data_IF_772878982846
#
_entry.id   IF_772878982846
#
_cell.length_a   1.000
_cell.length_b   1.000
_cell.length_c   1.000
_cell.angle_alpha   90.00
_cell.angle_beta   90.00
_cell.angle_gamma   90.00
#
_symmetry.space_group_name_H-M   'P 1'
#
loop_
_entity.id
_entity.type
_entity.pdbx_description
1 polymer ?
#
# COMPACT_ATOMS: atom_id res chain seq x y z
N UNK A 1 33.80 14.31 -40.82
CA UNK A 1 34.25 14.02 -39.53
C UNK A 1 33.97 15.30 -38.39
N UNK A 2 32.61 14.25 -37.38
CA UNK A 2 32.86 14.08 -36.52
C UNK A 2 32.50 15.00 -35.72
N UNK A 3 30.94 15.04 -35.27
CA UNK A 3 30.90 15.22 -33.71
C UNK A 3 29.43 14.31 -33.34
N UNK A 4 29.36 13.08 -33.37
CA UNK A 4 28.94 11.72 -32.17
C UNK A 4 28.92 12.29 -30.88
N UNK A 5 28.33 13.66 -30.62
CA UNK A 5 28.19 13.50 -29.10
C UNK A 5 27.04 13.81 -28.66
N UNK A 6 25.92 12.97 -28.70
CA UNK A 6 24.50 13.37 -27.58
C UNK A 6 24.35 12.03 -26.64
N UNK A 7 24.90 10.63 -27.08
CA UNK A 7 24.91 9.76 -26.09
C UNK A 7 24.91 9.57 -24.90
N UNK A 8 26.40 10.11 -24.41
CA UNK A 8 27.20 9.66 -23.28
C UNK A 8 26.47 10.95 -21.89
N UNK A 9 25.53 11.76 -22.29
CA UNK A 9 25.55 12.79 -21.43
C UNK A 9 24.38 12.23 -20.83
N UNK A 10 23.53 11.68 -21.64
CA UNK A 10 21.98 10.84 -21.44
C UNK A 10 22.57 9.56 -19.98
N UNK A 11 23.27 9.16 -20.44
CA UNK A 11 23.48 7.91 -19.36
C UNK A 11 23.99 7.81 -17.93
N UNK A 12 24.84 9.08 -17.85
CA UNK A 12 25.55 9.30 -16.64
C UNK A 12 24.59 10.39 -15.91
N UNK A 13 23.47 10.65 -15.76
CA UNK A 13 22.49 11.13 -15.40
C UNK A 13 21.48 10.28 -15.03
N UNK A 14 21.13 8.96 -15.12
CA UNK A 14 20.04 7.92 -15.00
C UNK A 14 20.61 7.44 -13.37
N UNK A 15 21.49 7.06 -13.81
CA UNK A 15 22.05 6.37 -12.32
C UNK A 15 22.38 7.75 -11.02
N UNK A 16 22.59 8.55 -11.47
CA UNK A 16 22.61 9.60 -9.96
C UNK A 16 21.04 9.60 -9.15
N UNK A 17 20.13 9.75 -10.41
CA UNK A 17 18.83 10.14 -9.76
C UNK A 17 18.24 8.95 -8.84
N UNK A 18 18.30 7.73 -9.44
CA UNK A 18 17.80 6.53 -8.86
C UNK A 18 19.11 5.97 -7.79
N UNK A 19 19.89 6.56 -7.74
CA UNK A 19 20.37 6.20 -6.69
C UNK A 19 19.82 7.20 -5.08
N UNK A 20 19.55 8.62 -5.70
CA UNK A 20 18.98 9.74 -5.22
C UNK A 20 17.92 9.00 -4.49
N UNK A 21 16.88 8.62 -5.26
CA UNK A 21 15.84 7.96 -4.99
C UNK A 21 15.55 6.83 -4.03
N UNK A 22 16.44 6.26 -3.93
CA UNK A 22 17.36 4.73 -3.14
C UNK A 22 17.75 5.23 -1.84
N UNK A 23 18.48 6.60 -1.88
CA UNK A 23 18.96 7.16 -0.25
C UNK A 23 17.53 7.72 0.22
N UNK A 24 17.14 8.28 -0.57
CA UNK A 24 15.56 9.24 -0.28
C UNK A 24 14.79 8.39 0.88
N UNK A 25 14.41 7.12 0.27
CA UNK A 25 13.55 5.87 0.51
C UNK A 25 14.00 5.48 1.74
N UNK A 26 15.79 5.41 1.78
CA UNK A 26 15.93 4.56 3.56
C UNK A 26 15.42 4.50 4.65
N UNK A 27 14.94 6.11 5.32
CA UNK A 27 13.35 6.09 6.26
C UNK A 27 12.66 5.49 6.01
N UNK A 28 11.90 5.42 5.23
CA UNK A 28 11.04 5.22 4.93
C UNK A 28 10.46 3.32 4.50
N UNK A 29 12.01 2.54 4.33
CA UNK A 29 12.29 1.45 4.41
C UNK A 29 12.68 1.04 5.76
N UNK A 30 12.98 1.50 6.79
CA UNK A 30 13.13 1.16 7.57
C UNK A 30 11.62 1.48 8.61
N UNK A 31 10.92 2.14 8.44
CA UNK A 31 9.83 2.00 8.53
C UNK A 31 8.87 1.08 8.71
N UNK A 32 9.37 0.23 7.34
CA UNK A 32 8.75 -1.00 6.75
C UNK A 32 9.36 -2.05 7.57
N UNK A 33 10.28 -2.42 7.85
CA UNK A 33 10.96 -3.49 8.40
C UNK A 33 9.79 -4.26 9.75
N UNK A 34 9.39 -3.21 10.54
CA UNK A 34 8.30 -3.94 11.68
C UNK A 34 6.87 -4.40 10.95
N UNK A 35 6.18 -3.81 10.14
CA UNK A 35 4.91 -4.28 9.77
C UNK A 35 5.33 -4.95 8.85
N UNK A 36 6.10 -5.34 7.53
CA UNK A 36 6.75 -6.33 7.03
C UNK A 36 7.17 -7.50 7.63
N UNK A 37 7.79 -8.08 8.95
CA UNK A 37 8.21 -8.81 9.51
C UNK A 37 6.89 -9.54 9.87
N UNK A 38 6.04 -8.66 11.07
CA UNK A 38 4.57 -8.93 11.37
C UNK A 38 3.49 -9.29 10.29
N UNK A 39 3.49 -8.91 9.31
CA UNK A 39 2.65 -9.41 8.11
C UNK A 39 3.50 -10.93 7.73
N UNK A 40 4.29 -10.86 7.22
CA UNK A 40 4.86 -12.71 7.48
C UNK A 40 5.08 -13.74 8.27
N UNK A 41 5.26 -13.15 9.56
CA UNK A 41 4.63 -13.97 10.51
C UNK A 41 3.30 -14.46 10.95
N UNK A 42 2.08 -12.89 11.11
CA UNK A 42 0.84 -13.77 10.38
C UNK A 42 0.45 -14.60 9.65
N UNK A 43 1.51 -14.62 8.21
CA UNK A 43 0.48 -15.39 7.03
C UNK A 43 0.87 -16.79 7.39
N UNK A 44 2.26 -17.24 8.11
CA UNK A 44 2.59 -18.26 8.21
C UNK A 44 1.39 -18.92 9.24
N UNK A 45 1.34 -18.30 10.10
CA UNK A 45 0.19 -18.48 11.59
C UNK A 45 -1.13 -19.26 10.68
N UNK A 46 -1.15 -18.24 9.77
CA UNK A 46 -3.02 -18.69 8.93
C UNK A 46 -2.22 -19.82 7.24
N UNK A 47 -1.36 -20.44 7.78
CA UNK A 47 -0.85 -21.70 6.82
C UNK A 47 0.23 -21.60 5.60
N UNK A 48 0.23 -19.86 5.01
CA UNK A 48 0.90 -19.95 4.36
C UNK A 48 2.82 -20.48 4.02
N UNK A 49 2.76 -20.93 2.99
CA UNK A 49 4.42 -21.23 3.12
C UNK A 49 5.10 -19.45 2.84
N UNK A 50 6.76 -19.27 3.50
CA UNK A 50 7.31 -18.50 3.28
C UNK A 50 7.49 -17.66 1.68
N UNK A 51 7.28 -18.65 0.67
CA UNK A 51 7.16 -18.78 -0.81
C UNK A 51 5.73 -18.08 -1.21
N UNK A 52 4.69 -18.66 -0.44
CA UNK A 52 3.52 -17.81 -1.05
C UNK A 52 3.46 -16.79 -0.68
N UNK A 53 3.96 -16.40 0.67
CA UNK A 53 4.05 -14.92 1.49
C UNK A 53 5.01 -13.76 0.38
N UNK A 54 6.02 -14.65 -0.64
CA UNK A 54 7.02 -13.70 -0.98
C UNK A 54 5.99 -13.34 -2.39
N UNK A 55 5.56 -13.88 -2.74
CA UNK A 55 4.01 -14.04 -4.29
C UNK A 55 3.74 -13.39 -3.54
N UNK A 56 2.70 -13.61 -2.78
CA UNK A 56 1.53 -11.93 -2.44
C UNK A 56 1.90 -11.52 -1.93
N UNK A 57 3.20 -10.78 -1.32
CA UNK A 57 3.38 -8.81 -1.30
C UNK A 57 3.81 -8.78 -2.32
N UNK A 58 5.12 -9.73 -3.39
CA UNK A 58 5.75 -8.93 -4.42
C UNK A 58 4.18 -8.59 -5.39
N UNK A 59 3.36 -9.59 -5.66
CA UNK A 59 2.46 -9.11 -6.79
C UNK A 59 1.16 -8.23 -6.24
N UNK A 60 0.74 -8.23 -5.11
CA UNK A 60 -0.20 -7.14 -4.42
C UNK A 60 0.50 -5.99 -4.43
N UNK A 61 1.80 -6.16 -3.73
CA UNK A 61 2.36 -4.71 -3.22
C UNK A 61 1.49 -3.33 -2.31
N UNK A 62 0.72 -3.85 -2.08
CA UNK A 62 -0.38 -3.14 -1.30
C UNK A 62 -0.68 -2.75 -0.02
N UNK A 63 0.43 -3.56 0.64
CA UNK A 63 0.57 -3.69 1.95
C UNK A 63 -0.71 -3.28 2.75
N UNK A 64 -1.38 -2.34 3.04
CA UNK A 64 -2.94 -2.63 3.97
C UNK A 64 -4.38 -3.25 3.71
N UNK A 65 -3.86 -4.15 1.69
CA UNK A 65 -4.98 -4.73 1.70
C UNK A 65 -4.07 -6.48 1.78
N UNK A 66 -2.96 -6.86 2.01
CA UNK A 66 -2.27 -8.08 2.04
C UNK A 66 -2.74 -8.36 3.54
N UNK A 67 -2.63 -7.08 4.60
CA UNK A 67 -2.84 -6.81 6.18
C UNK A 67 -4.30 -7.59 6.04
N UNK A 68 -5.33 -6.89 5.07
CA UNK A 68 -6.80 -7.40 5.60
C UNK A 68 -6.82 -8.25 5.09
N UNK A 69 -6.52 -8.99 3.89
CA UNK A 69 -6.62 -10.50 3.10
C UNK A 69 -6.19 -11.48 4.03
N UNK A 70 -4.91 -11.63 5.03
CA UNK A 70 -4.91 -12.39 5.94
C UNK A 70 -5.55 -12.11 6.99
N UNK A 71 -6.33 -11.34 7.29
CA UNK A 71 -7.09 -10.88 8.35
C UNK A 71 -8.88 -11.83 8.33
N UNK A 72 -9.10 -12.05 7.33
CA UNK A 72 -10.28 -12.65 6.62
C UNK A 72 -9.90 -13.94 6.01
N UNK A 73 -8.39 -14.75 5.90
CA UNK A 73 -8.23 -16.22 5.94
C UNK A 73 -8.72 -16.50 6.80
N UNK A 74 -10.26 -17.67 5.70
CA UNK A 74 -10.25 -18.77 6.91
C UNK A 74 -10.43 -20.01 6.25
N UNK A 75 -10.33 -21.04 6.67
CA UNK A 75 -10.48 -22.37 6.01
C UNK A 75 -12.07 -23.15 6.18
N UNK A 76 -12.25 -23.17 5.02
CA UNK A 76 -12.28 -22.68 3.66
C UNK A 76 -11.96 -20.89 3.11
N UNK A 77 -11.61 -20.58 2.29
CA UNK A 77 -11.17 -19.07 2.27
C UNK A 77 -12.64 -18.43 1.75
N UNK A 78 -13.09 -17.87 1.91
CA UNK A 78 -13.52 -16.33 1.57
C UNK A 78 -13.49 -15.37 0.24
N UNK A 79 -12.92 -16.36 -0.50
CA UNK A 79 -12.28 -15.44 -1.93
C UNK A 79 -13.25 -14.53 -2.23
N UNK A 80 -14.22 -14.46 -2.77
CA UNK A 80 -15.41 -13.42 -3.24
C UNK A 80 -15.02 -12.29 -2.59
N UNK A 81 -15.32 -12.02 -1.19
CA UNK A 81 -15.16 -11.46 0.22
C UNK A 81 -13.82 -10.78 0.43
N UNK A 82 -12.49 -11.61 0.12
CA UNK A 82 -11.18 -11.17 0.31
C UNK A 82 -10.98 -10.58 -1.31
N UNK A 83 -11.13 -11.09 -1.85
CA UNK A 83 -11.17 -9.92 -3.21
C UNK A 83 -11.66 -8.31 -3.56
N UNK A 84 -12.89 -9.05 -3.20
CA UNK A 84 -13.56 -7.36 -2.89
C UNK A 84 -13.27 -6.25 -1.96
N UNK A 85 -12.61 -6.65 -1.06
CA UNK A 85 -12.17 -5.99 0.36
C UNK A 85 -10.36 -5.81 -0.55
N UNK A 86 -9.56 -6.41 -0.65
CA UNK A 86 -8.44 -6.02 -1.69
C UNK A 86 -8.13 -5.39 -2.53
N UNK A 87 -9.86 -5.24 -3.40
CA UNK A 87 -10.40 -4.03 -4.75
C UNK A 87 -10.44 -2.76 -3.95
N UNK A 88 -11.90 -2.85 -3.05
CA UNK A 88 -11.80 -2.09 -1.98
C UNK A 88 -10.91 -0.98 -1.39
N UNK A 89 -10.14 -1.20 -0.94
CA UNK A 89 -8.81 -0.93 0.01
C UNK A 89 -7.37 -0.46 -1.00
N UNK A 90 -7.32 -1.27 -2.12
CA UNK A 90 -6.66 -0.88 -3.98
C UNK A 90 -7.13 0.20 -4.25
N UNK A 91 -8.08 0.66 -4.27
CA UNK A 91 -9.26 1.25 -4.82
C UNK A 91 -8.38 2.82 -5.04
N UNK A 92 -7.66 3.55 -3.43
CA UNK A 92 -6.75 4.56 -3.83
C UNK A 92 -5.67 4.56 -4.72
N UNK A 93 -5.34 3.39 -5.31
CA UNK A 93 -4.29 3.52 -6.38
C UNK A 93 -4.83 4.14 -7.46
N UNK A 94 -6.29 4.01 -8.11
CA UNK A 94 -6.85 4.78 -9.06
C UNK A 94 -6.60 5.91 -8.97
N UNK A 95 -7.26 6.67 -7.80
CA UNK A 95 -7.37 8.24 -7.32
C UNK A 95 -5.32 8.59 -7.65
N UNK A 96 -4.73 8.15 -6.85
CA UNK A 96 -3.00 8.56 -6.42
C UNK A 96 -2.29 8.01 -8.39
N UNK A 97 -3.35 7.00 -9.46
CA UNK A 97 -2.62 7.15 -10.90
C UNK A 97 -3.31 8.30 -11.46
N UNK A 98 -4.44 8.68 -11.37
CA UNK A 98 -5.11 10.15 -11.84
C UNK A 98 -3.91 11.02 -11.65
N UNK A 99 -3.88 11.09 -10.06
CA UNK A 99 -2.45 12.50 -10.19
C UNK A 99 -1.54 12.46 -10.48
N UNK A 100 -0.80 11.14 -11.11
CA UNK A 100 0.40 11.25 -11.40
C UNK A 100 0.15 11.28 -12.90
N UNK A 101 -0.76 10.64 -13.73
CA UNK A 101 -1.48 10.53 -15.16
C UNK A 101 -0.32 11.92 -15.37
N UNK A 102 -1.00 13.37 -15.17
CA UNK A 102 -0.46 14.36 -16.01
C UNK A 102 1.34 14.47 -16.25
N UNK A 103 1.50 13.92 -14.72
CA UNK A 103 3.44 14.02 -14.96
C UNK A 103 3.70 12.62 -15.45
N UNK A 104 3.13 12.14 -16.02
CA UNK A 104 3.53 10.56 -16.62
C UNK A 104 3.26 11.29 -18.66
N UNK A 105 2.89 12.05 -19.10
CA UNK A 105 2.32 12.47 -20.41
C UNK A 105 3.13 12.32 -21.32
N UNK A 106 4.44 12.52 -21.06
CA UNK A 106 5.72 11.66 -22.03
C UNK A 106 6.32 10.35 -22.20
N UNK A 107 6.01 9.59 -21.52
CA UNK A 107 6.40 8.59 -20.86
C UNK A 107 5.60 7.09 -21.56
N UNK A 108 7.00 6.79 -22.47
CA UNK A 108 6.11 5.15 -22.71
C UNK A 108 5.57 4.11 -22.02
N UNK A 109 4.26 3.83 -23.00
CA UNK A 109 3.56 2.35 -21.78
C UNK A 109 4.01 1.83 -21.25
N UNK A 110 5.36 1.10 -21.63
CA UNK A 110 6.11 0.09 -20.86
C UNK A 110 6.83 1.15 -19.60
N UNK A 111 6.68 2.06 -19.53
CA UNK A 111 7.69 2.96 -17.97
C UNK A 111 6.62 3.14 -17.66
N UNK A 112 5.09 3.98 -17.92
CA UNK A 112 3.95 4.07 -17.00
C UNK A 112 3.71 2.89 -16.47
N UNK A 113 3.18 1.80 -16.92
CA UNK A 113 3.16 0.36 -16.58
C UNK A 113 3.77 0.04 -15.39
N UNK A 114 5.25 0.14 -15.43
CA UNK A 114 6.58 -0.09 -14.76
C UNK A 114 6.05 0.76 -13.50
N UNK A 115 5.77 2.01 -13.34
CA UNK A 115 5.72 3.16 -12.72
C UNK A 115 4.50 2.79 -11.52
N UNK A 116 3.59 2.64 -12.76
CA UNK A 116 1.92 2.36 -11.64
C UNK A 116 2.08 0.93 -11.23
N UNK A 117 2.42 -0.28 -11.39
CA UNK A 117 2.79 -1.65 -11.10
C UNK A 117 3.57 -1.44 -9.64
N UNK A 118 4.59 -0.41 -9.57
CA UNK A 118 5.32 -0.09 -8.72
C UNK A 118 5.20 0.81 -7.79
N UNK A 119 4.14 1.28 -7.72
CA UNK A 119 3.47 2.65 -6.69
C UNK A 119 2.69 2.51 -6.07
N UNK A 120 3.39 2.62 -4.55
CA UNK A 120 2.69 2.58 -3.02
C UNK A 120 2.55 3.73 -3.08
N UNK A 121 2.14 4.01 -1.21
CA UNK A 121 1.19 5.61 -0.81
C UNK A 121 2.95 6.04 -0.48
N UNK A 122 3.87 5.99 -0.25
CA UNK A 122 5.43 6.28 -0.18
C UNK A 122 6.10 6.58 -1.51
N UNK A 123 6.27 5.79 -2.46
CA UNK A 123 6.80 6.48 -3.79
C UNK A 123 5.62 7.37 -4.53
N UNK A 124 4.25 7.09 -4.61
CA UNK A 124 3.39 8.57 -5.06
C UNK A 124 4.02 9.48 -4.36
N UNK A 125 4.04 9.56 -2.65
CA UNK A 125 3.83 10.80 -2.32
C UNK A 125 5.51 11.47 -2.45
N UNK A 126 6.69 10.70 -2.47
CA UNK A 126 8.21 11.33 -2.72
C UNK A 126 8.22 11.79 -4.32
N UNK A 127 7.45 10.42 -5.00
CA UNK A 127 7.76 11.02 -6.84
C UNK A 127 7.25 12.37 -6.92
N UNK A 128 5.88 12.37 -6.38
CA UNK A 128 5.04 13.62 -6.31
C UNK A 128 5.63 15.02 -5.68
N UNK A 129 6.04 14.64 -4.47
CA UNK A 129 7.23 15.65 -3.80
C UNK A 129 8.45 16.28 -4.73
N UNK A 130 8.94 15.52 -5.64
CA UNK A 130 10.29 15.78 -5.98
C UNK A 130 9.66 16.36 -7.51
N UNK A 131 8.83 15.90 -8.09
CA UNK A 131 8.07 16.45 -9.22
C UNK A 131 7.69 17.82 -9.33
N UNK A 132 7.12 18.10 -7.70
CA UNK A 132 6.32 19.67 -7.68
C UNK A 132 7.50 20.89 -7.39
N UNK A 133 8.60 20.27 -6.26
CA UNK A 133 10.36 20.66 -6.08
C UNK A 133 10.67 21.46 -7.17
N UNK A 134 10.91 20.64 -8.11
CA UNK A 134 11.67 20.94 -9.65
C UNK A 134 10.51 21.52 -10.69
N UNK A 135 9.56 21.32 -10.21
CA UNK A 135 8.20 21.80 -10.97
C UNK A 135 8.66 21.52 -12.87
N UNK A 136 9.30 20.02 -12.63
CA UNK A 136 9.42 19.20 -13.60
C UNK A 136 8.09 18.15 -14.09
N UNK A 137 8.19 17.32 -15.20
CA UNK A 137 7.67 15.80 -14.95
C UNK A 137 8.31 15.15 -13.92
N UNK A 138 7.09 13.70 -13.73
CA UNK A 138 7.90 12.73 -13.18
C UNK A 138 9.43 12.28 -13.18
N UNK A 139 10.47 12.70 -12.87
CA UNK A 139 11.98 11.98 -12.64
C UNK A 139 11.30 10.35 -12.37
N UNK A 140 11.49 9.87 -13.52
CA UNK A 140 11.68 8.68 -13.60
C UNK A 140 12.50 7.77 -13.04
N UNK A 141 14.20 8.13 -13.31
CA UNK A 141 14.92 7.59 -12.53
C UNK A 141 15.12 7.67 -10.92
N UNK A 142 14.64 8.95 -10.04
CA UNK A 142 14.45 9.24 -8.98
C UNK A 142 13.56 8.09 -8.18
N UNK A 143 11.95 8.16 -9.24
CA UNK A 143 11.06 7.09 -8.43
C UNK A 143 11.42 5.89 -8.62
N UNK A 144 11.98 5.06 -9.52
CA UNK A 144 12.33 3.98 -9.85
C UNK A 144 13.09 3.42 -8.29
N UNK A 145 14.46 4.67 -8.47
CA UNK A 145 15.21 4.43 -7.11
C UNK A 145 14.12 4.26 -5.59
N UNK A 146 13.21 4.96 -5.46
CA UNK A 146 12.51 4.82 -4.65
C UNK A 146 11.66 3.83 -4.39
N UNK A 147 10.96 3.21 -5.50
CA UNK A 147 9.55 2.32 -5.81
C UNK A 147 10.66 1.17 -5.58
N UNK A 148 11.41 0.54 -6.23
CA UNK A 148 12.37 -0.72 -6.49
C UNK A 148 12.82 -0.35 -4.89
N UNK A 149 13.16 0.02 -4.19
CA UNK A 149 14.33 0.21 -2.88
C UNK A 149 12.98 -0.58 -1.85
N UNK A 150 11.64 0.10 -2.02
CA UNK A 150 10.46 -0.10 -0.77
C UNK A 150 10.08 -1.44 -1.58
N UNK A 151 9.64 -1.93 -2.57
CA UNK A 151 9.31 -3.13 -2.97
C UNK A 151 9.85 -4.24 -2.71
N UNK A 152 11.68 -4.33 -3.05
CA UNK A 152 12.29 -5.05 -2.27
C UNK A 152 12.14 -5.23 -0.74
N UNK A 153 12.74 -4.08 0.00
CA UNK A 153 12.45 -3.50 1.20
C UNK A 153 11.29 -5.16 1.51
N UNK A 154 9.82 -4.51 1.04
CA UNK A 154 8.83 -5.23 1.51
C UNK A 154 8.63 -6.54 1.60
N UNK A 155 9.30 -7.08 0.25
CA UNK A 155 9.28 -8.73 0.39
C UNK A 155 10.35 -9.13 0.76
N UNK A 156 11.54 -8.51 1.06
CA UNK A 156 12.46 -9.25 1.74
C UNK A 156 12.12 -9.47 3.06
N UNK A 157 11.52 -8.46 4.07
CA UNK A 157 11.25 -8.26 5.12
C UNK A 157 9.71 -8.66 5.85
N UNK A 158 8.98 -9.07 4.65
CA UNK A 158 8.08 -9.97 4.88
C UNK A 158 8.08 -11.57 4.79
N UNK A 159 9.47 -11.76 3.49
CA UNK A 159 9.60 -13.40 3.92
C UNK A 159 10.57 -13.57 4.76
N UNK A 160 11.38 -12.71 5.46
CA UNK A 160 11.94 -13.23 6.54
C UNK A 160 11.43 -12.72 7.81
N UNK A 161 10.03 -11.77 7.80
CA UNK A 161 9.19 -12.84 8.90
C UNK A 161 8.35 -13.95 9.01
N UNK A 162 8.09 -14.25 7.73
CA UNK A 162 7.63 -15.79 7.56
C UNK A 162 8.61 -16.77 7.57
N UNK A 163 9.74 -16.40 7.63
CA UNK A 163 10.53 -17.75 7.81
C UNK A 163 11.06 -17.85 9.46
N UNK A 164 11.41 -16.67 10.31
CA UNK A 164 11.72 -16.42 11.39
C UNK A 164 10.61 -16.51 13.11
N UNK A 165 9.30 -15.96 12.28
CA UNK A 165 8.37 -16.33 12.80
C UNK A 165 7.62 -17.13 13.35
N UNK A 166 8.14 -18.51 12.78
CA UNK A 166 7.61 -19.78 13.63
C UNK A 166 9.15 -19.79 14.80
N UNK A 167 10.00 -19.43 14.29
CA UNK A 167 10.66 -19.61 15.78
C UNK A 167 10.78 -18.51 16.88
N UNK A 168 10.21 -17.55 16.50
CA UNK A 168 9.35 -16.47 18.00
C UNK A 168 8.59 -17.05 18.83
N UNK A 169 7.72 -18.62 17.83
CA UNK A 169 6.17 -19.19 18.42
C UNK A 169 5.09 -18.13 18.08
N UNK A 170 4.48 -18.29 19.12
CA UNK A 170 3.00 -17.83 18.94
C UNK A 170 3.24 -15.93 18.93
N UNK A 171 3.34 -15.43 17.78
CA UNK A 171 3.85 -14.27 18.05
C UNK A 171 2.57 -13.26 18.36
N UNK A 172 1.06 -13.86 18.06
CA UNK A 172 -0.21 -13.35 19.42
C UNK A 172 0.24 -12.85 20.36
N UNK A 173 0.66 -13.82 21.71
CA UNK A 173 1.08 -13.62 22.95
C UNK A 173 2.02 -11.93 22.92
N UNK A 174 2.79 -11.75 22.20
CA UNK A 174 3.15 -10.27 21.93
C UNK A 174 2.05 -9.26 21.43
N UNK A 175 0.90 -9.04 21.38
CA UNK A 175 -0.32 -8.31 21.03
C UNK A 175 0.41 -8.21 18.92
N UNK A 176 0.48 -8.89 18.51
CA UNK A 176 0.56 -8.80 16.62
C UNK A 176 -0.21 -8.81 16.10
N UNK A 177 -1.87 -9.39 16.74
CA UNK A 177 -3.03 -9.36 16.75
C UNK A 177 -3.35 -8.20 16.06
N UNK A 178 -2.77 -7.20 17.32
CA UNK A 178 -3.34 -5.84 17.20
C UNK A 178 -2.53 -4.75 16.23
N UNK A 179 -1.50 -5.54 15.39
CA UNK A 179 -1.00 -5.00 14.16
C UNK A 179 -1.83 -4.93 13.06
N UNK A 180 -2.68 -5.15 13.04
CA UNK A 180 -3.45 -5.13 11.72
C UNK A 180 -4.53 -3.71 11.70
N UNK A 181 -5.22 -3.96 13.27
CA UNK A 181 -6.23 -2.85 13.56
C UNK A 181 -4.99 -1.38 13.72
N UNK A 182 -4.09 -1.52 14.28
CA UNK A 182 -3.27 -0.30 14.65
C UNK A 182 -2.65 0.49 13.39
N UNK A 183 -2.18 -0.44 12.57
CA UNK A 183 -2.01 -0.20 10.78
C UNK A 183 -3.04 0.76 10.77
N UNK A 184 -4.60 0.26 10.49
CA UNK A 184 -5.44 0.71 9.78
C UNK A 184 -6.06 2.40 10.51
N UNK A 185 -5.58 2.53 11.97
CA UNK A 185 -6.19 3.46 12.87
C UNK A 185 -5.04 4.78 13.19
N UNK A 186 -4.10 4.12 12.40
CA UNK A 186 -2.83 5.20 12.29
C UNK A 186 -3.09 5.85 10.34
N UNK A 187 -3.42 4.83 9.44
CA UNK A 187 -3.90 5.34 8.34
C UNK A 187 -4.85 6.35 8.49
N UNK A 188 -5.89 6.41 9.41
CA UNK A 188 -7.22 6.52 9.92
C UNK A 188 -7.02 8.03 10.28
N UNK A 189 -5.84 8.41 11.42
CA UNK A 189 -5.52 9.61 12.06
C UNK A 189 -4.55 10.03 10.89
N UNK A 190 -4.18 9.64 10.10
CA UNK A 190 -3.40 10.64 8.91
C UNK A 190 -4.82 11.24 8.23
N UNK A 191 -5.35 10.66 8.17
CA UNK A 191 -6.53 11.04 6.88
C UNK A 191 -7.42 12.21 8.05
N UNK A 192 -7.29 11.96 8.95
CA UNK A 192 -8.19 13.19 9.83
C UNK A 192 -8.16 14.52 9.61
N UNK A 193 -8.97 15.00 9.27
CA UNK A 193 -9.58 16.38 8.78
C UNK A 193 -10.57 17.29 9.52
N UNK A 194 -10.64 16.68 10.77
CA UNK A 194 -12.17 17.41 12.02
C UNK A 194 -13.08 16.39 11.86
N UNK A 195 -14.02 16.76 13.22
CA UNK A 195 -15.18 15.67 13.48
C UNK A 195 -15.90 15.96 12.12
N UNK A 196 -16.44 16.86 11.66
CA UNK A 196 -17.04 17.22 10.82
C UNK A 196 -16.89 16.03 9.94
N UNK A 197 -15.78 16.50 9.01
CA UNK A 197 -15.31 15.38 7.65
C UNK A 197 -15.23 13.43 7.83
N UNK A 198 -14.73 13.72 9.73
CA UNK A 198 -14.86 11.76 9.77
C UNK A 198 -16.26 10.97 10.22
N UNK A 199 -17.27 12.24 9.84
CA UNK A 199 -19.15 11.65 10.03
C UNK A 199 -18.97 10.46 9.60
N UNK A 200 -18.52 10.14 8.56
CA UNK A 200 -18.97 8.57 7.73
C UNK A 200 -17.90 7.51 8.40
N UNK A 201 -17.16 8.30 8.95
CA UNK A 201 -16.08 7.01 9.55
C UNK A 201 -16.88 6.32 10.44
N UNK A 202 -17.80 7.41 11.85
CA UNK A 202 -18.97 6.99 12.38
C UNK A 202 -19.46 6.05 12.01
N UNK A 203 -20.30 6.83 11.06
CA UNK A 203 -21.58 5.49 10.65
C UNK A 203 -20.93 4.64 10.15
N UNK A 204 -20.30 4.16 9.40
CA UNK A 204 -19.39 2.92 9.18
C UNK A 204 -19.27 2.00 10.27
N UNK A 205 -18.32 3.02 10.99
CA UNK A 205 -18.01 1.69 12.53
C UNK A 205 -19.49 1.32 13.46
N UNK A 206 -20.39 2.53 13.23
CA UNK A 206 -21.53 1.81 14.01
C UNK A 206 -22.78 0.55 13.15
N UNK A 207 -22.29 1.20 11.34
CA UNK A 207 -23.10 0.10 11.14
C UNK A 207 -22.74 -1.31 11.00
N UNK A 208 -21.41 -1.35 10.95
CA UNK A 208 -20.60 -2.28 11.24
C UNK A 208 -20.36 -2.98 12.54
N UNK A 209 -20.65 -2.36 13.73
CA UNK A 209 -20.17 -2.88 15.49
C UNK A 209 -21.58 -3.63 15.12
N UNK A 210 -22.85 -3.03 14.56
CA UNK A 210 -24.32 -3.06 14.77
C UNK A 210 -24.66 -4.86 13.75
N UNK A 211 -23.98 -5.03 12.64
CA UNK A 211 -24.13 -5.84 12.03
C UNK A 211 -23.54 -7.09 12.28
N UNK A 212 -21.94 -6.91 12.71
CA UNK A 212 -21.21 -7.79 13.38
C UNK A 212 -22.37 -8.78 14.56
N UNK A 213 -22.83 -7.86 15.18
CA UNK A 213 -23.50 -8.19 16.00
C UNK A 213 -24.64 -8.93 16.46
N UNK A 214 -25.57 -8.27 15.27
CA UNK A 214 -26.90 -9.18 14.64
C UNK A 214 -26.66 -9.85 13.40
N UNK A 215 -25.76 -10.04 12.59
CA UNK A 215 -25.89 -10.44 11.55
C UNK A 215 -24.43 -12.08 11.19
N UNK A 216 -24.75 -12.95 11.44
CA UNK A 216 -23.57 -14.18 11.40
C UNK A 216 -23.34 -14.06 10.09
N UNK A 217 -21.66 -13.88 10.43
CA UNK A 217 -20.95 -14.09 9.20
C UNK A 217 -20.34 -12.53 8.66
N UNK A 218 -19.69 -12.54 8.00
CA UNK A 218 -18.90 -11.40 7.66
C UNK A 218 -19.36 -9.82 6.72
N UNK A 219 -20.92 -10.00 6.67
CA UNK A 219 -21.39 -8.92 6.41
C UNK A 219 -21.24 -7.98 7.07
N UNK A 220 -20.78 -7.46 7.93
CA UNK A 220 -20.71 -6.72 8.99
C UNK A 220 -19.43 -6.01 7.79
N UNK A 221 -18.84 -5.84 7.21
CA UNK A 221 -17.62 -5.10 6.19
C UNK A 221 -18.24 -4.64 5.03
N UNK A 222 -19.01 -5.65 3.75
CA UNK A 222 -19.76 -4.56 3.15
C UNK A 222 -20.76 -3.75 3.67
N UNK A 223 -21.34 -4.21 5.03
CA UNK A 223 -22.65 -3.16 5.30
C UNK A 223 -21.64 -1.58 5.64
N UNK A 224 -20.68 -1.85 6.98
CA UNK A 224 -19.76 -0.77 7.13
C UNK A 224 -19.22 0.01 5.55
N UNK A 225 -18.69 -0.57 4.94
CA UNK A 225 -18.30 -0.10 3.44
C UNK A 225 -19.03 1.02 3.00
N UNK A 226 -20.40 0.46 2.39
CA UNK A 226 -21.82 0.85 1.63
C UNK A 226 -22.09 1.52 2.70
N UNK A 227 -22.66 2.01 4.14
CA UNK A 227 -23.03 2.96 4.91
C UNK A 227 -22.26 4.09 4.80
N UNK A 228 -21.07 3.63 4.74
CA UNK A 228 -19.73 4.60 4.86
C UNK A 228 -19.89 5.90 3.57
N UNK A 229 -19.81 4.74 2.42
CA UNK A 229 -19.66 5.50 1.49
C UNK A 229 -21.07 6.50 1.19
N UNK A 230 -22.05 6.04 1.22
CA UNK A 230 -23.31 6.62 1.11
C UNK A 230 -23.30 8.17 2.19
N UNK A 231 -23.02 7.90 3.43
CA UNK A 231 -23.19 8.93 4.52
C UNK A 231 -22.12 9.75 3.99
N UNK A 232 -20.86 9.42 3.05
CA UNK A 232 -19.95 10.43 2.43
C UNK A 232 -20.69 11.03 1.49
N UNK A 233 -21.63 10.35 0.46
CA UNK A 233 -22.00 11.29 -0.66
C UNK A 233 -23.13 12.42 0.15
N UNK A 234 -23.80 11.73 1.18
CA UNK A 234 -24.74 12.63 1.52
C UNK A 234 -24.55 13.63 2.27
N UNK A 235 -23.45 13.76 2.97
CA UNK A 235 -23.00 14.85 3.52
C UNK A 235 -21.99 15.73 3.10
N UNK A 236 -21.78 15.02 1.35
CA UNK A 236 -20.92 16.18 0.99
C UNK A 236 -21.34 17.20 0.20
N UNK A 237 -21.23 18.46 0.97
CA UNK A 237 -21.96 19.81 0.17
C UNK A 237 -21.34 20.16 -1.12
N UNK A 238 -22.80 20.35 -1.94
CA UNK A 238 -22.33 20.93 -3.14
C UNK A 238 -21.22 22.10 -2.85
N UNK A 239 -19.74 21.70 -3.45
CA UNK A 239 -19.13 23.24 -3.66
C UNK A 239 -19.77 24.05 -4.83
#
# INVERSE_FOLDING_TARGET
MSNSEPLELEIGMASGHLIRGLKDAVPVMLGFVPFALVLGAQAVQKGFSPVEVSLMTGLNFGGGSEFAALALWTSPPHVALIVAITLLVNSRHLLMGAALAPLMRGLSRRKAFLVLFLMCDESWAMGLDDARRNRTSLNTGYFFGVAIGLYLSWIVFTTVGAVVGPVVGDVTRYGFDMAFPAVFLFILAGMWKGVAASRPWLVSLVVAGATHIFVPGAWYVPAGALSGVLSAYLLARPK
#
